data_IF_069369882775
#
_entry.id   IF_069369882775
#
_cell.length_a   1.000
_cell.length_b   1.000
_cell.length_c   1.000
_cell.angle_alpha   90.00
_cell.angle_beta   90.00
_cell.angle_gamma   90.00
#
_symmetry.space_group_name_H-M   'P 1'
#
loop_
_entity.id
_entity.type
_entity.pdbx_description
1 polymer ?
#
# COMPACT_ATOMS: atom_id res chain seq x y z
N UNK A 1 -37.62 8.40 -2.92
CA UNK A 1 -36.17 8.98 -2.72
C UNK A 1 -34.90 7.75 -2.23
N UNK A 2 -34.41 7.02 -3.43
CA UNK A 2 -33.49 6.08 -3.79
C UNK A 2 -32.42 6.87 -5.14
N UNK A 3 -31.82 7.62 -4.51
CA UNK A 3 -30.51 8.07 -5.28
C UNK A 3 -30.11 7.04 -5.08
N UNK A 4 -30.21 6.02 -6.23
CA UNK A 4 -29.28 5.11 -6.37
C UNK A 4 -27.84 6.08 -7.24
N UNK A 5 -27.20 5.83 -6.47
CA UNK A 5 -25.39 6.54 -6.92
C UNK A 5 -25.10 5.64 -7.76
N UNK A 6 -25.15 5.75 -9.28
CA UNK A 6 -24.71 5.16 -9.97
C UNK A 6 -23.24 6.02 -10.10
N UNK A 7 -22.10 5.41 -9.46
CA UNK A 7 -20.98 5.92 -9.23
C UNK A 7 -20.43 4.57 -10.26
N UNK A 8 -20.84 5.37 -11.61
CA UNK A 8 -19.99 3.76 -12.40
C UNK A 8 -18.36 3.67 -11.79
N UNK A 9 -18.01 2.58 -12.01
CA UNK A 9 -16.83 1.94 -11.22
C UNK A 9 -16.26 3.01 -12.40
N UNK A 10 -15.06 3.78 -12.40
CA UNK A 10 -14.16 3.87 -12.90
C UNK A 10 -13.20 2.72 -13.14
N UNK A 11 -13.98 1.80 -14.49
CA UNK A 11 -12.41 1.05 -14.84
C UNK A 11 -12.10 2.03 -15.88
N UNK A 12 -10.38 2.58 -15.45
CA UNK A 12 -9.38 2.68 -15.91
C UNK A 12 -8.73 1.46 -17.28
N UNK A 13 -9.97 1.47 -18.56
CA UNK A 13 -9.67 0.65 -19.24
C UNK A 13 -8.40 0.79 -20.23
N UNK A 14 -6.92 0.35 -18.88
CA UNK A 14 -5.78 -0.03 -19.47
C UNK A 14 -5.43 -0.74 -20.93
N UNK A 15 -5.53 -0.02 -21.55
CA UNK A 15 -4.74 -0.96 -23.24
C UNK A 15 -3.73 -1.53 -23.08
N UNK A 16 -3.85 -3.09 -22.98
CA UNK A 16 -2.74 -3.48 -22.53
C UNK A 16 -1.93 -4.57 -23.86
N UNK A 17 -0.84 -4.85 -23.94
CA UNK A 17 -0.77 -5.72 -24.67
C UNK A 17 -0.11 -6.69 -24.97
N UNK A 18 0.26 -7.28 -25.79
CA UNK A 18 0.33 -8.95 -25.48
C UNK A 18 1.75 -9.36 -24.63
N UNK A 19 2.76 -8.57 -24.66
CA UNK A 19 3.70 -8.04 -24.36
C UNK A 19 3.64 -7.72 -22.70
N UNK A 20 2.93 -6.96 -22.57
CA UNK A 20 2.33 -6.40 -21.20
C UNK A 20 1.97 -7.82 -20.19
N UNK A 21 0.75 -8.23 -21.07
CA UNK A 21 0.21 -9.11 -20.43
C UNK A 21 1.19 -10.40 -19.84
N UNK A 22 2.22 -10.67 -20.59
CA UNK A 22 3.14 -11.82 -20.43
C UNK A 22 4.18 -11.15 -19.25
N UNK A 23 4.62 -10.17 -19.09
CA UNK A 23 5.16 -9.16 -18.40
C UNK A 23 4.42 -9.81 -16.63
N UNK A 24 2.96 -9.27 -16.76
CA UNK A 24 2.03 -9.20 -15.62
C UNK A 24 1.76 -10.62 -15.32
N UNK A 25 1.45 -11.60 -16.04
CA UNK A 25 0.71 -13.28 -15.44
C UNK A 25 1.70 -13.43 -14.37
N UNK A 26 3.03 -13.78 -14.72
CA UNK A 26 3.69 -14.33 -13.20
C UNK A 26 3.53 -13.58 -12.47
N UNK A 27 3.93 -12.26 -12.21
CA UNK A 27 3.59 -11.30 -10.80
C UNK A 27 2.76 -11.76 -10.62
N UNK A 28 1.49 -11.65 -10.96
CA UNK A 28 -0.16 -11.13 -10.37
C UNK A 28 -0.20 -13.15 -9.92
N UNK A 29 -0.03 -13.95 -10.79
CA UNK A 29 0.04 -15.47 -9.94
C UNK A 29 1.15 -15.75 -8.96
N UNK A 30 2.16 -15.15 -8.66
CA UNK A 30 2.86 -14.92 -7.77
C UNK A 30 2.07 -14.04 -6.61
N UNK A 31 1.68 -13.04 -6.97
CA UNK A 31 0.85 -12.21 -5.76
C UNK A 31 -0.29 -13.16 -4.97
N UNK A 32 -1.05 -14.23 -6.14
CA UNK A 32 -2.21 -14.74 -5.52
C UNK A 32 -1.89 -15.94 -4.81
N UNK A 33 -0.70 -16.50 -5.25
CA UNK A 33 0.30 -17.90 -4.39
C UNK A 33 0.59 -16.95 -2.71
N UNK A 34 0.93 -16.24 -2.73
CA UNK A 34 1.45 -15.72 -1.57
C UNK A 34 0.10 -14.77 -0.46
N UNK A 35 -0.92 -14.35 -1.19
CA UNK A 35 -2.16 -13.52 -0.40
C UNK A 35 -2.82 -14.65 0.35
N UNK A 36 -2.75 -16.22 -0.10
CA UNK A 36 -3.51 -17.21 0.54
C UNK A 36 -5.39 -16.76 0.20
N UNK A 37 -5.58 -15.89 -0.42
CA UNK A 37 -7.09 -15.77 -0.81
C UNK A 37 -7.47 -16.64 -1.93
N UNK A 38 -8.87 -16.54 -1.80
CA UNK A 38 -9.40 -17.98 -2.70
C UNK A 38 -9.82 -17.03 -4.18
N UNK A 39 -9.54 -15.79 -4.42
CA UNK A 39 -9.41 -15.22 -6.16
C UNK A 39 -8.39 -14.57 -6.36
N UNK A 40 -7.97 -15.03 -7.58
CA UNK A 40 -6.49 -14.25 -8.69
C UNK A 40 -6.52 -13.07 -8.15
N UNK A 41 -5.03 -12.50 -7.71
CA UNK A 41 -5.07 -11.13 -7.57
C UNK A 41 -4.64 -10.90 -9.22
N UNK A 42 -5.45 -10.14 -9.46
CA UNK A 42 -5.43 -9.90 -11.30
C UNK A 42 -5.55 -7.59 -11.43
N UNK A 43 -4.96 -7.69 -12.57
CA UNK A 43 -4.58 -6.26 -12.22
C UNK A 43 -5.80 -5.63 -12.00
N UNK A 44 -7.43 -5.61 -12.71
CA UNK A 44 -8.30 -4.77 -12.41
C UNK A 44 -8.52 -5.13 -11.17
N UNK A 45 -8.07 -5.84 -10.46
CA UNK A 45 -8.61 -6.34 -8.81
C UNK A 45 -7.48 -5.01 -8.42
N UNK A 46 -6.08 -5.47 -7.98
CA UNK A 46 -5.90 -4.33 -7.79
C UNK A 46 -5.73 -2.81 -7.84
N UNK A 47 -6.06 -2.60 -9.30
CA UNK A 47 -6.06 -1.18 -9.72
C UNK A 47 -7.82 -0.78 -8.78
N UNK A 48 -8.53 -1.40 -9.00
CA UNK A 48 -9.84 -1.28 -8.29
C UNK A 48 -9.99 -0.86 -7.02
N UNK A 49 -8.99 -2.26 -6.27
CA UNK A 49 -9.01 -1.95 -4.95
C UNK A 49 -8.81 -0.91 -4.28
N UNK A 50 -7.59 -0.43 -5.05
CA UNK A 50 -6.87 0.57 -4.58
C UNK A 50 -7.68 2.60 -4.86
N UNK A 51 -8.43 2.42 -5.61
CA UNK A 51 -9.54 3.43 -6.03
C UNK A 51 -10.76 3.22 -5.10
N UNK A 52 -11.27 1.65 -4.49
CA UNK A 52 -12.19 1.74 -3.61
C UNK A 52 -11.89 1.96 -2.24
N UNK A 53 -10.62 1.70 -1.94
CA UNK A 53 -10.03 2.32 -0.91
C UNK A 53 -10.31 3.90 -0.48
N UNK A 54 -9.60 4.51 -1.63
CA UNK A 54 -9.81 6.11 -1.55
C UNK A 54 -10.73 6.35 -1.57
N UNK A 55 -11.93 6.21 -2.63
CA UNK A 55 -13.46 6.15 -2.19
C UNK A 55 -14.09 6.03 -0.76
N UNK A 56 -13.44 5.12 0.14
CA UNK A 56 -13.79 4.84 1.01
C UNK A 56 -12.98 6.22 2.08
N UNK A 57 -11.81 6.87 1.72
CA UNK A 57 -11.41 7.46 2.58
C UNK A 57 -11.98 8.46 2.26
N UNK A 58 -12.45 8.83 1.43
CA UNK A 58 -12.80 10.46 0.87
C UNK A 58 -14.43 10.33 1.93
N UNK A 59 -15.44 9.06 1.75
CA UNK A 59 -16.41 9.28 2.34
C UNK A 59 -16.47 8.89 3.82
N UNK A 60 -15.22 8.94 4.33
CA UNK A 60 -15.19 8.24 6.07
C UNK A 60 -15.70 7.65 6.59
N UNK A 61 -15.18 6.90 5.68
CA UNK A 61 -15.41 5.24 5.68
C UNK A 61 -14.35 4.46 5.79
N UNK A 62 -13.42 4.81 6.37
CA UNK A 62 -11.99 4.10 6.63
C UNK A 62 -12.21 3.15 7.46
N UNK A 63 -11.83 1.73 7.58
CA UNK A 63 -11.75 1.25 8.43
C UNK A 63 -11.12 1.50 9.80
N UNK A 64 -10.70 0.57 10.29
CA UNK A 64 -9.51 0.71 11.63
C UNK A 64 -8.25 0.64 11.38
N UNK A 65 -7.18 1.20 12.00
CA UNK A 65 -5.55 1.75 11.63
C UNK A 65 -5.36 0.22 11.05
N UNK A 66 -5.64 -0.99 11.62
CA UNK A 66 -5.13 -2.19 10.43
C UNK A 66 -5.72 -2.26 9.34
N UNK A 67 -6.39 -2.12 9.14
CA UNK A 67 -7.35 -2.35 7.82
C UNK A 67 -6.54 -1.21 7.20
N UNK A 68 -7.04 0.43 7.57
CA UNK A 68 -5.52 1.24 6.36
C UNK A 68 -4.66 0.57 6.31
N UNK A 69 -3.91 0.53 6.93
CA UNK A 69 -2.36 -0.08 7.44
C UNK A 69 -2.15 -1.64 6.01
N UNK A 70 -3.16 -2.14 5.99
CA UNK A 70 -3.57 -2.86 4.78
C UNK A 70 -3.70 -2.70 3.62
N UNK A 71 -4.50 -1.52 3.34
CA UNK A 71 -4.86 -0.92 2.10
C UNK A 71 -3.92 -0.39 1.62
N UNK A 72 -3.03 0.46 2.48
CA UNK A 72 -2.01 1.16 2.41
C UNK A 72 -0.45 0.33 1.37
N UNK A 73 -0.90 -0.87 1.97
CA UNK A 73 0.41 -2.03 1.66
C UNK A 73 -0.21 -2.28 -0.06
N UNK A 74 -1.17 -2.03 -0.15
CA UNK A 74 -1.36 -2.58 -1.31
C UNK A 74 -0.60 -1.71 -2.82
N UNK A 75 -1.09 0.11 -2.34
CA UNK A 75 0.01 0.68 -2.74
C UNK A 75 1.66 0.13 -3.20
N UNK A 76 2.28 0.17 -1.95
CA UNK A 76 3.50 -0.75 -1.80
C UNK A 76 3.71 -2.43 -2.86
N UNK A 77 2.22 -2.98 -3.06
CA UNK A 77 2.48 -4.18 -3.80
C UNK A 77 2.51 -3.29 -5.43
N UNK A 78 2.06 -2.81 -5.38
CA UNK A 78 1.45 -1.62 -6.96
C UNK A 78 3.19 -1.11 -7.44
N UNK A 79 4.09 -0.43 -6.07
CA UNK A 79 5.12 0.00 -6.56
C UNK A 79 6.06 -1.19 -6.87
N UNK A 80 6.22 -2.20 -5.94
CA UNK A 80 7.58 -3.26 -5.88
C UNK A 80 7.59 -4.12 -7.09
N UNK A 81 5.96 -4.71 -7.46
CA UNK A 81 5.71 -5.79 -7.70
C UNK A 81 5.56 -5.33 -8.99
N UNK A 82 4.59 -4.07 -9.32
CA UNK A 82 4.16 -3.97 -10.86
C UNK A 82 5.02 -2.85 -11.00
N UNK A 83 5.10 -1.91 -10.68
CA UNK A 83 6.29 -0.89 -11.53
C UNK A 83 7.48 -0.54 -11.24
N UNK A 84 8.35 -1.15 -10.01
CA UNK A 84 9.91 -0.82 -10.04
C UNK A 84 10.52 -1.51 -10.77
N UNK A 85 9.96 -2.46 -11.57
CA UNK A 85 10.78 -3.07 -12.55
C UNK A 85 10.21 -3.49 -14.20
N UNK A 86 8.94 -2.91 -14.13
CA UNK A 86 8.28 -2.76 -15.46
C UNK A 86 9.15 -2.10 -16.74
N UNK A 87 8.90 -2.81 -17.91
CA UNK A 87 8.84 -2.01 -18.92
C UNK A 87 8.63 -0.68 -19.35
N UNK A 88 9.60 0.44 -19.81
CA UNK A 88 9.37 1.99 -19.82
C UNK A 88 7.33 2.01 -20.28
N UNK A 89 7.25 1.37 -21.24
CA UNK A 89 6.09 1.52 -21.68
C UNK A 89 4.53 1.24 -21.24
N UNK A 90 4.82 0.27 -20.43
CA UNK A 90 4.38 -0.54 -19.27
C UNK A 90 3.61 0.78 -18.15
N UNK A 91 5.12 0.51 -17.42
CA UNK A 91 5.06 1.86 -16.14
C UNK A 91 4.36 2.53 -16.54
N UNK A 92 4.59 3.51 -17.59
CA UNK A 92 3.95 4.75 -18.27
C UNK A 92 2.53 4.29 -17.75
N UNK A 93 2.31 3.41 -18.71
CA UNK A 93 0.11 2.96 -18.49
C UNK A 93 0.01 2.89 -17.19
N UNK A 94 0.23 1.84 -16.50
CA UNK A 94 0.43 1.45 -14.87
C UNK A 94 0.34 2.96 -13.77
N UNK A 95 1.36 3.88 -14.26
CA UNK A 95 1.56 5.28 -13.43
C UNK A 95 0.01 6.17 -14.03
N UNK A 96 -0.19 6.12 -15.41
CA UNK A 96 -1.04 6.95 -15.89
C UNK A 96 -2.39 6.71 -15.12
N UNK A 97 -2.84 5.39 -15.31
CA UNK A 97 -4.15 4.67 -14.23
C UNK A 97 -4.22 4.95 -12.95
N UNK A 98 -2.73 4.89 -11.87
CA UNK A 98 -2.37 5.46 -11.15
C UNK A 98 -2.88 6.81 -10.36
N UNK A 99 -2.38 7.65 -11.30
CA UNK A 99 -1.91 9.09 -10.67
C UNK A 99 -3.47 9.80 -10.28
N UNK A 100 -4.57 9.66 -10.92
CA UNK A 100 -5.75 10.62 -10.58
C UNK A 100 -6.08 9.76 -8.89
N UNK A 101 -5.73 8.76 -8.64
CA UNK A 101 -6.39 7.52 -7.55
C UNK A 101 -4.89 8.66 -6.68
N UNK A 102 -3.84 8.29 -6.91
CA UNK A 102 -2.66 8.82 -5.84
C UNK A 102 -2.97 10.44 -5.50
N UNK A 103 -3.26 11.32 -6.33
CA UNK A 103 -3.78 12.39 -6.38
C UNK A 103 -5.18 12.71 -5.31
N UNK A 104 -6.10 12.27 -5.69
CA UNK A 104 -7.22 11.93 -4.31
C UNK A 104 -7.00 11.01 -2.94
N UNK A 105 -5.98 10.47 -2.86
CA UNK A 105 -5.10 9.88 -1.60
C UNK A 105 -4.65 11.25 -1.11
N UNK A 106 -3.99 11.86 -1.72
CA UNK A 106 -2.97 12.92 -1.41
C UNK A 106 -4.11 13.83 -0.51
N UNK A 107 -5.45 14.25 -1.30
CA UNK A 107 -5.89 15.27 -1.10
C UNK A 107 -7.06 14.51 0.11
N UNK A 108 -7.27 13.46 0.39
CA UNK A 108 -8.26 12.71 1.33
C UNK A 108 -7.79 12.20 2.63
N UNK A 109 -6.13 12.56 2.33
CA UNK A 109 -5.15 12.65 4.06
C UNK A 109 -4.22 13.75 4.09
N UNK A 110 -3.86 13.70 5.53
CA UNK A 110 -3.03 14.89 6.10
C UNK A 110 -1.65 14.06 5.94
N UNK A 111 -0.12 15.01 5.74
CA UNK A 111 1.09 14.58 5.68
C UNK A 111 1.07 14.58 7.32
N UNK A 112 1.83 13.65 7.22
CA UNK A 112 2.77 13.32 9.23
C UNK A 112 4.10 13.64 8.75
N UNK A 113 4.65 13.52 9.99
CA UNK A 113 6.35 13.96 10.23
C UNK A 113 6.54 12.80 10.31
N UNK A 114 6.37 11.68 10.55
CA UNK A 114 6.64 10.39 11.02
C UNK A 114 5.79 9.58 9.78
N UNK A 115 6.02 8.01 9.49
CA UNK A 115 5.23 7.15 9.29
C UNK A 115 4.60 6.86 9.66
N UNK A 116 3.42 6.10 8.97
CA UNK A 116 2.04 5.65 9.87
C UNK A 116 2.17 4.59 10.60
N UNK A 117 3.35 3.65 10.72
CA UNK A 117 4.20 2.54 10.91
C UNK A 117 6.04 2.53 10.92
N UNK A 118 6.36 1.39 12.08
CA UNK A 118 7.57 1.71 11.79
C UNK A 118 7.96 0.88 10.46
N UNK A 119 8.42 1.35 9.33
CA UNK A 119 8.71 0.63 8.37
C UNK A 119 9.60 -0.33 8.26
N UNK A 120 9.99 -1.06 7.74
CA UNK A 120 10.98 -2.25 7.49
C UNK A 120 12.11 -1.41 6.68
N UNK A 121 13.53 -1.73 6.85
CA UNK A 121 14.67 -1.21 5.86
C UNK A 121 14.34 -1.31 4.81
N UNK A 122 14.80 -0.35 3.55
CA UNK A 122 14.04 -0.51 2.14
C UNK A 122 13.06 0.49 1.87
N UNK A 123 12.10 0.25 2.98
CA UNK A 123 10.54 1.36 2.58
C UNK A 123 10.50 2.65 3.01
N UNK A 124 11.76 3.36 3.35
CA UNK A 124 12.25 4.47 3.53
C UNK A 124 11.98 5.32 2.42
N UNK A 125 10.97 6.61 2.54
CA UNK A 125 10.85 7.08 1.82
C UNK A 125 9.35 7.30 0.29
N UNK A 126 8.45 5.75 0.67
CA UNK A 126 7.44 5.94 0.21
C UNK A 126 6.43 6.77 0.78
N UNK A 127 6.31 8.22 -0.33
CA UNK A 127 5.63 9.09 0.79
C UNK A 127 3.98 8.59 1.06
N UNK A 128 2.93 7.99 0.77
CA UNK A 128 2.19 7.38 1.17
C UNK A 128 2.42 6.86 2.52
N UNK A 129 3.51 6.44 2.81
CA UNK A 129 3.85 5.76 4.48
C UNK A 129 3.62 6.91 5.37
N UNK A 130 3.57 8.57 5.09
CA UNK A 130 3.70 9.49 5.89
C UNK A 130 2.19 10.28 5.58
N UNK A 131 1.31 9.67 5.29
CA UNK A 131 -0.19 9.85 5.25
C UNK A 131 -1.17 9.08 5.75
N UNK A 132 -1.62 10.11 6.65
CA UNK A 132 -3.04 9.30 7.40
C UNK A 132 -4.55 10.07 7.61
N UNK A 133 -5.39 9.33 7.30
CA UNK A 133 -6.55 10.11 7.34
C UNK A 133 -6.75 11.35 7.82
N UNK A 134 -7.63 11.86 7.89
CA UNK A 134 -7.84 13.81 8.42
C UNK A 134 -8.43 13.68 10.24
N UNK A 135 -9.31 12.90 10.26
CA UNK A 135 -9.97 12.32 11.39
C UNK A 135 -9.50 11.90 12.56
N UNK A 136 -8.90 10.98 11.92
CA UNK A 136 -7.65 9.53 12.62
C UNK A 136 -6.92 10.01 13.39
N UNK A 137 -5.92 11.02 13.28
CA UNK A 137 -4.72 11.05 13.89
C UNK A 137 -4.37 11.65 15.33
N UNK A 138 -5.62 12.07 15.71
CA UNK A 138 -5.08 12.68 17.08
C UNK A 138 -4.70 11.52 18.50
N UNK A 139 -5.39 10.14 17.88
CA UNK A 139 -5.37 8.99 19.15
C UNK A 139 -4.35 7.75 18.67
N UNK A 140 -3.63 8.15 17.66
CA UNK A 140 -2.79 6.45 17.24
C UNK A 140 -1.14 6.87 17.26
N UNK A 141 -0.85 8.40 17.13
CA UNK A 141 0.34 8.28 16.96
C UNK A 141 1.50 8.37 18.20
N UNK A 142 0.24 8.43 19.48
CA UNK A 142 0.95 8.13 21.10
C UNK A 142 1.12 6.63 21.16
N UNK A 143 0.54 5.68 20.52
CA UNK A 143 0.23 4.30 21.11
C UNK A 143 1.49 3.66 21.08
N UNK A 144 2.57 3.83 19.34
CA UNK A 144 3.35 2.95 19.40
C UNK A 144 4.72 2.95 19.66
N UNK A 145 5.47 3.19 20.98
CA UNK A 145 6.45 3.32 21.22
C UNK A 145 7.39 1.82 20.65
N UNK A 146 8.23 2.32 19.85
CA UNK A 146 9.35 0.96 19.32
C UNK A 146 9.38 0.32 20.34
N UNK A 147 9.42 -1.15 20.43
CA UNK A 147 9.79 -2.14 20.82
C UNK A 147 10.80 -2.41 21.63
N UNK A 148 10.98 -2.19 23.00
CA UNK A 148 12.31 -1.54 23.85
C UNK A 148 13.49 -2.59 23.14
N UNK A 149 14.40 -2.10 22.43
CA UNK A 149 15.43 -2.97 22.11
C UNK A 149 16.35 -3.68 23.21
N UNK A 150 15.85 -5.24 22.57
CA UNK A 150 16.12 -6.17 23.14
C UNK A 150 17.74 -5.94 23.70
N UNK A 151 17.58 -5.39 25.45
CA UNK A 151 19.58 -5.37 25.32
C UNK A 151 19.94 -6.68 25.32
N UNK A 152 20.69 -6.61 24.85
CA UNK A 152 22.09 -7.65 24.28
C UNK A 152 22.47 -8.20 25.62
N UNK A 153 22.30 -9.32 26.56
CA UNK A 153 23.23 -9.20 27.68
C UNK A 153 24.80 -9.19 27.77
N UNK A 154 25.22 -8.49 28.42
CA UNK A 154 26.72 -8.30 28.81
C UNK A 154 27.15 -9.69 28.07
N UNK A 155 28.03 -9.79 27.49
CA UNK A 155 29.43 -10.69 27.10
C UNK A 155 29.79 -11.45 28.52
N UNK A 156 29.75 -12.31 29.00
CA UNK A 156 30.07 -13.07 29.94
C UNK A 156 31.56 -13.04 29.82
N UNK A 157 32.77 -12.19 30.22
CA UNK A 157 34.26 -12.18 30.51
C UNK A 157 34.74 -13.53 30.91
N UNK A 158 34.68 -14.24 30.17
CA UNK A 158 35.25 -15.98 30.71
C UNK A 158 36.69 -15.74 31.84
N UNK A 159 36.77 -16.58 32.46
CA UNK A 159 37.85 -16.66 33.43
C UNK A 159 39.62 -16.52 32.82
N UNK A 160 40.07 -15.77 33.21
CA UNK A 160 41.50 -15.52 32.97
C UNK A 160 42.35 -16.69 33.88
N UNK A 161 42.56 -17.64 32.68
CA UNK A 161 43.82 -18.67 33.63
C UNK A 161 44.64 -17.72 33.76
N UNK A 162 45.74 -18.63 34.91
CA UNK A 162 47.03 -18.40 34.87
C UNK A 162 47.83 -19.79 34.43
#
# INVERSE_FOLDING_TARGET
MTDSREDEPVTHEIELTAEDVAYLEPILAGLTQRAHFDEPFTLDYVLNYWGDFITDLENEQAGGMDEYINDVMLREIIEHDLLQNAPIALRIKLLTAIEPWDERFEAATQQLDKPIRYLPEGYEGHWWWYRAPKDVVVQWVENEEPPASKETPPEAAGPSTQ
#
